data_IF_090188416657
#
_entry.id   IF_090188416657
#
_cell.length_a   1.000
_cell.length_b   1.000
_cell.length_c   1.000
_cell.angle_alpha   90.00
_cell.angle_beta   90.00
_cell.angle_gamma   90.00
#
_symmetry.space_group_name_H-M   'P 1'
#
loop_
_entity.id
_entity.type
_entity.pdbx_description
1 polymer ?
#
# COMPACT_ATOMS: atom_id res chain seq x y z
N UNK A 1 -20.42 32.91 39.51
CA UNK A 1 -20.21 32.93 38.06
C UNK A 1 -19.17 33.24 37.07
N UNK A 2 -18.54 32.74 36.78
CA UNK A 2 -17.74 33.05 35.27
C UNK A 2 -17.57 32.25 34.65
N UNK A 3 -18.65 31.63 33.55
CA UNK A 3 -18.15 30.39 33.05
C UNK A 3 -18.09 30.68 31.29
N UNK A 4 -18.58 31.78 31.37
CA UNK A 4 -18.94 32.28 29.82
C UNK A 4 -17.71 32.55 29.16
N UNK A 5 -16.72 33.18 29.97
CA UNK A 5 -15.53 33.63 28.97
C UNK A 5 -14.70 32.59 28.34
N UNK A 6 -14.46 31.78 28.57
CA UNK A 6 -13.31 30.79 28.70
C UNK A 6 -13.50 29.71 27.48
N UNK A 7 -14.99 29.47 27.05
CA UNK A 7 -14.91 28.69 25.66
C UNK A 7 -14.90 29.59 25.08
N UNK A 8 -14.55 30.46 24.61
CA UNK A 8 -14.29 31.34 23.12
C UNK A 8 -13.12 31.74 22.84
N UNK A 9 -11.98 31.89 24.56
CA UNK A 9 -10.80 31.28 23.92
C UNK A 9 -10.32 29.99 23.70
N UNK A 10 -10.75 29.15 23.98
CA UNK A 10 -10.49 27.65 23.51
C UNK A 10 -11.25 27.59 22.56
N UNK A 11 -11.98 27.94 21.77
CA UNK A 11 -12.53 27.68 20.73
C UNK A 11 -12.08 28.43 19.19
N UNK A 12 -11.15 29.40 19.69
CA UNK A 12 -10.24 30.26 18.72
C UNK A 12 -9.19 29.47 18.87
N UNK A 13 -8.40 29.16 19.93
CA UNK A 13 -7.28 28.22 20.22
C UNK A 13 -7.19 27.13 19.39
N UNK A 14 -8.20 26.62 18.83
CA UNK A 14 -8.45 25.28 18.64
C UNK A 14 -8.88 25.64 16.94
N UNK A 15 -9.26 26.89 16.48
CA UNK A 15 -9.39 27.18 15.14
C UNK A 15 -7.81 27.99 14.60
N UNK A 16 -7.54 28.70 15.42
CA UNK A 16 -5.89 28.71 15.29
C UNK A 16 -4.73 27.65 14.90
N UNK A 17 -5.13 26.93 15.85
CA UNK A 17 -4.20 25.38 15.32
C UNK A 17 -4.46 24.44 14.80
N UNK A 18 -5.71 24.70 13.85
CA UNK A 18 -6.31 24.02 13.05
C UNK A 18 -5.55 24.55 11.88
N UNK A 19 -5.74 25.93 11.56
CA UNK A 19 -5.35 26.67 10.32
C UNK A 19 -3.95 27.08 10.39
N UNK A 20 -3.38 27.19 11.10
CA UNK A 20 -1.94 27.41 11.80
C UNK A 20 -0.63 25.75 10.61
N UNK A 21 -1.98 25.18 11.40
CA UNK A 21 -1.54 23.44 10.88
C UNK A 21 -1.67 22.46 9.53
N UNK A 22 -2.26 23.74 8.60
CA UNK A 22 -2.20 23.82 7.06
C UNK A 22 -1.08 24.28 6.61
N UNK A 23 -0.69 25.41 7.37
CA UNK A 23 0.20 26.54 6.63
C UNK A 23 1.69 25.80 6.71
N UNK A 24 1.80 25.34 7.73
CA UNK A 24 3.54 24.79 8.21
C UNK A 24 3.71 23.57 7.11
N UNK A 25 2.76 22.72 6.69
CA UNK A 25 3.36 21.52 5.91
C UNK A 25 3.45 21.76 4.35
N UNK A 26 3.69 22.57 3.77
CA UNK A 26 3.91 23.15 2.40
C UNK A 26 4.74 23.66 2.31
N UNK A 27 5.47 24.53 3.05
CA UNK A 27 6.64 24.95 2.45
C UNK A 27 7.44 23.86 2.26
N UNK A 28 7.92 22.64 2.97
CA UNK A 28 8.81 21.69 3.35
C UNK A 28 9.11 20.91 0.91
N UNK A 29 7.75 20.61 1.02
CA UNK A 29 7.85 20.29 -0.17
C UNK A 29 7.95 21.40 -1.74
N UNK A 30 7.60 22.00 -1.70
CA UNK A 30 7.92 23.33 -2.63
C UNK A 30 9.41 23.40 -2.85
N UNK A 31 10.02 23.40 -1.73
CA UNK A 31 11.34 23.77 -1.62
C UNK A 31 12.22 22.81 -2.66
N UNK A 32 11.88 21.64 -1.76
CA UNK A 32 12.46 20.26 -2.82
C UNK A 32 12.08 20.06 -4.12
N UNK A 33 11.27 20.60 -4.56
CA UNK A 33 10.27 20.17 -5.81
C UNK A 33 11.37 21.33 -6.74
N UNK A 34 11.40 22.27 -6.30
CA UNK A 34 12.09 23.40 -6.69
C UNK A 34 13.65 22.77 -6.73
N UNK A 35 14.39 22.37 -6.10
CA UNK A 35 15.72 22.14 -6.05
C UNK A 35 16.24 21.33 -7.22
N UNK A 36 14.86 20.10 -7.10
CA UNK A 36 14.98 18.94 -8.30
C UNK A 36 14.86 19.67 -9.71
N UNK A 37 13.80 20.51 -10.16
CA UNK A 37 13.34 20.91 -11.09
C UNK A 37 14.21 21.96 -11.76
N UNK A 38 15.06 23.17 -10.73
CA UNK A 38 16.40 23.57 -11.01
C UNK A 38 17.54 22.52 -11.82
N UNK A 39 17.43 21.65 -11.56
CA UNK A 39 18.92 20.39 -11.63
C UNK A 39 18.70 19.77 -13.42
N UNK A 40 17.55 21.09 -13.64
CA UNK A 40 17.25 20.06 -15.38
C UNK A 40 17.01 21.04 -15.91
N UNK A 41 16.58 21.08 -17.69
CA UNK A 41 16.30 21.76 -18.51
C UNK A 41 15.13 21.93 -18.87
N UNK A 42 14.06 22.24 -18.06
CA UNK A 42 12.92 22.42 -18.40
C UNK A 42 12.35 23.86 -18.52
N UNK A 43 11.53 23.77 -19.70
CA UNK A 43 10.81 25.18 -19.56
C UNK A 43 10.24 25.82 -18.13
N UNK A 44 10.07 27.16 -18.17
CA UNK A 44 9.50 27.36 -16.91
C UNK A 44 7.70 27.28 -17.07
N UNK A 45 7.19 26.97 -18.63
CA UNK A 45 5.84 26.63 -18.31
C UNK A 45 6.13 25.15 -17.87
N UNK A 46 6.96 24.33 -18.30
CA UNK A 46 6.84 22.99 -18.24
C UNK A 46 7.29 22.37 -16.13
N UNK A 47 8.08 23.53 -16.03
CA UNK A 47 8.05 23.65 -14.39
C UNK A 47 6.67 23.95 -13.72
N UNK A 48 6.24 25.12 -13.67
CA UNK A 48 4.81 25.29 -13.54
C UNK A 48 3.49 24.31 -13.82
N UNK A 49 3.74 23.48 -15.30
CA UNK A 49 2.79 22.33 -15.02
C UNK A 49 3.20 21.28 -14.21
N UNK A 50 4.31 20.69 -13.48
CA UNK A 50 5.29 20.05 -12.34
C UNK A 50 4.22 20.39 -11.25
N UNK A 51 4.82 21.80 -11.01
CA UNK A 51 3.93 21.91 -9.28
C UNK A 51 2.67 21.96 -9.60
N UNK A 52 1.66 22.33 -10.77
CA UNK A 52 0.29 21.84 -10.97
C UNK A 52 -0.14 20.58 -10.35
N UNK A 53 0.92 19.72 -10.83
CA UNK A 53 0.63 17.76 -10.42
C UNK A 53 0.89 17.66 -9.18
N UNK A 54 1.99 18.63 -8.21
CA UNK A 54 2.44 18.05 -7.25
C UNK A 54 0.89 18.85 -6.22
N UNK A 55 0.59 20.17 -6.50
CA UNK A 55 -1.10 20.97 -5.61
C UNK A 55 -1.86 19.73 -6.06
N UNK A 56 -1.69 19.31 -6.99
CA UNK A 56 -2.79 18.38 -7.32
C UNK A 56 -3.25 17.31 -6.01
N UNK A 57 -1.96 16.38 -6.24
CA UNK A 57 -1.81 15.61 -5.23
C UNK A 57 -2.03 16.09 -3.75
N UNK A 58 -1.37 17.41 -3.41
CA UNK A 58 -1.36 17.45 -1.90
C UNK A 58 -2.89 17.90 -1.75
N UNK A 59 -3.70 18.58 -2.65
CA UNK A 59 -5.17 18.88 -2.28
C UNK A 59 -5.84 17.63 -2.24
N UNK A 60 -5.39 16.54 -3.26
CA UNK A 60 -5.89 15.30 -3.04
C UNK A 60 -5.41 14.63 -1.83
N UNK A 61 -4.65 14.94 -0.83
CA UNK A 61 -3.73 14.23 0.07
C UNK A 61 -3.28 13.29 -0.16
N UNK A 62 -2.67 13.07 -1.25
CA UNK A 62 -2.15 11.85 -1.95
C UNK A 62 -0.93 12.29 -1.32
N UNK A 63 -0.08 10.49 -0.54
CA UNK A 63 1.19 10.72 -0.57
C UNK A 63 2.17 11.57 -1.44
N UNK A 64 3.33 12.53 -0.97
CA UNK A 64 3.91 13.39 -2.09
C UNK A 64 5.15 12.17 -1.70
N UNK A 65 5.87 11.51 -1.05
CA UNK A 65 7.07 11.04 -1.10
C UNK A 65 7.14 9.94 -2.60
N UNK A 66 6.19 9.40 -2.92
CA UNK A 66 6.26 8.42 -4.07
C UNK A 66 6.14 9.28 -5.43
N UNK A 67 5.79 10.40 -5.12
CA UNK A 67 5.70 11.28 -6.15
C UNK A 67 7.18 12.08 -6.34
N UNK A 68 8.33 12.46 -5.08
CA UNK A 68 9.45 13.14 -5.21
C UNK A 68 10.19 11.75 -5.87
N UNK A 69 10.41 10.74 -5.83
CA UNK A 69 10.74 9.17 -5.76
C UNK A 69 10.94 9.03 -7.58
N UNK A 70 9.21 9.24 -8.05
CA UNK A 70 9.67 9.06 -9.44
C UNK A 70 9.63 10.66 -10.34
N UNK A 71 10.05 11.47 -9.84
CA UNK A 71 10.77 12.80 -10.40
C UNK A 71 11.97 12.16 -9.90
N UNK A 72 12.96 11.96 -8.98
CA UNK A 72 14.34 11.53 -8.64
C UNK A 72 14.54 10.66 -9.73
N UNK A 73 13.77 9.18 -10.25
CA UNK A 73 14.21 8.40 -11.04
C UNK A 73 14.08 8.96 -12.50
N UNK A 74 12.93 9.49 -12.67
CA UNK A 74 12.79 10.08 -14.01
C UNK A 74 13.83 11.37 -14.86
N UNK A 75 14.16 12.15 -13.60
CA UNK A 75 15.27 13.31 -13.84
C UNK A 75 16.48 12.22 -14.08
N UNK A 76 16.90 11.36 -13.22
CA UNK A 76 18.38 10.04 -13.27
C UNK A 76 18.04 9.42 -14.64
N UNK A 77 16.96 9.20 -14.78
CA UNK A 77 17.26 8.83 -16.57
C UNK A 77 16.95 9.54 -17.50
N UNK A 78 16.65 11.19 -17.61
CA UNK A 78 16.59 12.16 -18.22
C UNK A 78 15.37 12.01 -19.39
N UNK A 79 14.16 11.51 -18.37
CA UNK A 79 12.77 11.41 -18.89
C UNK A 79 12.61 12.33 -19.68
N UNK A 80 11.90 12.60 -20.86
CA UNK A 80 11.21 14.29 -21.38
C UNK A 80 9.84 14.30 -20.67
N UNK A 81 10.01 15.65 -20.56
CA UNK A 81 8.71 16.22 -19.68
C UNK A 81 7.12 15.58 -20.01
N UNK A 82 6.79 14.95 -21.08
CA UNK A 82 5.10 14.47 -21.44
C UNK A 82 5.08 13.22 -21.00
N UNK A 83 6.21 11.99 -21.07
CA UNK A 83 6.15 11.34 -20.41
C UNK A 83 6.06 10.81 -19.02
N UNK A 84 7.32 11.78 -18.15
CA UNK A 84 7.24 12.15 -16.73
C UNK A 84 6.06 12.38 -16.29
N UNK A 85 5.13 13.58 -17.07
CA UNK A 85 3.66 13.91 -16.48
C UNK A 85 2.70 13.13 -15.96
N UNK A 86 2.66 12.52 -17.36
CA UNK A 86 2.18 11.64 -17.55
C UNK A 86 2.26 10.54 -16.07
N UNK A 87 3.54 10.01 -16.03
CA UNK A 87 3.66 8.96 -15.22
C UNK A 87 3.59 9.36 -13.64
N UNK A 88 3.58 10.44 -13.39
CA UNK A 88 3.56 11.67 -12.21
C UNK A 88 2.08 11.14 -12.30
N UNK A 89 0.56 11.65 -13.14
CA UNK A 89 -0.45 11.48 -12.94
C UNK A 89 -1.35 10.06 -13.28
N UNK A 90 -0.47 9.49 -13.72
CA UNK A 90 -0.65 7.32 -13.33
C UNK A 90 -0.10 7.38 -11.86
N UNK A 91 0.54 7.90 -11.61
CA UNK A 91 0.73 7.48 -10.16
C UNK A 91 0.00 7.99 -8.98
N UNK A 92 -0.37 9.61 -9.23
CA UNK A 92 -1.79 10.26 -8.43
C UNK A 92 -2.89 9.18 -8.26
N UNK A 93 -3.44 8.94 -9.81
CA UNK A 93 -4.85 7.84 -9.85
C UNK A 93 -4.61 6.70 -9.52
N UNK A 94 -3.36 6.01 -8.98
CA UNK A 94 -3.17 5.27 -8.36
C UNK A 94 -3.10 4.75 -6.76
N UNK A 95 -2.82 6.00 -6.58
CA UNK A 95 -3.14 6.11 -5.24
C UNK A 95 -4.14 6.70 -4.56
N UNK A 96 -5.01 7.65 -5.62
CA UNK A 96 -6.71 8.00 -5.22
C UNK A 96 -7.27 6.51 -5.41
N UNK A 97 -6.88 5.92 -6.67
CA UNK A 97 -7.84 4.43 -6.67
C UNK A 97 -7.42 3.93 -4.98
N UNK A 98 -6.46 3.12 -4.69
CA UNK A 98 -6.37 2.70 -3.55
C UNK A 98 -6.43 3.27 -2.56
N UNK A 99 -6.81 4.53 -2.37
CA UNK A 99 -7.62 5.14 -1.03
C UNK A 99 -9.30 4.52 -1.45
N UNK A 100 -9.72 5.14 -2.56
CA UNK A 100 -11.14 4.68 -2.86
C UNK A 100 -11.66 3.00 -2.14
N UNK A 101 -10.69 2.25 -2.45
CA UNK A 101 -10.84 1.03 -2.99
C UNK A 101 -10.74 0.04 -0.43
N UNK A 102 -9.68 0.97 0.15
CA UNK A 102 -9.79 1.04 1.39
C UNK A 102 -10.75 2.10 2.21
N UNK A 103 -11.36 2.76 1.75
CA UNK A 103 -12.59 3.53 1.88
C UNK A 103 -13.86 2.11 1.66
N UNK A 104 -13.87 1.88 0.87
CA UNK A 104 -14.63 0.77 0.07
C UNK A 104 -14.71 -0.53 1.25
N UNK A 105 -13.74 -1.01 1.47
CA UNK A 105 -13.55 -2.19 2.07
C UNK A 105 -14.11 -1.95 3.53
N UNK A 106 -13.63 -0.83 4.47
CA UNK A 106 -13.23 -0.86 6.15
C UNK A 106 -14.35 0.08 6.32
N UNK A 107 -14.75 1.46 5.51
CA UNK A 107 -15.13 2.60 5.60
C UNK A 107 -14.57 3.75 6.46
N UNK A 108 -14.77 4.83 6.11
CA UNK A 108 -13.97 5.92 5.90
C UNK A 108 -13.32 6.18 7.44
N UNK A 109 -13.70 6.02 7.90
CA UNK A 109 -12.97 6.51 9.06
C UNK A 109 -11.79 5.04 9.29
N UNK A 110 -11.86 3.89 9.41
CA UNK A 110 -10.67 2.77 9.32
C UNK A 110 -9.63 3.38 8.13
N UNK A 111 -10.17 3.47 7.07
CA UNK A 111 -9.56 3.67 5.90
C UNK A 111 -8.72 5.22 6.09
N UNK A 112 -8.83 6.05 6.35
CA UNK A 112 -8.57 7.27 7.31
C UNK A 112 -6.54 6.85 8.05
N UNK A 113 -6.83 6.16 8.90
CA UNK A 113 -6.01 5.55 10.11
C UNK A 113 -5.01 4.13 9.34
N UNK A 114 -5.74 3.73 8.24
CA UNK A 114 -5.16 2.71 7.32
C UNK A 114 -3.78 3.63 6.74
N UNK A 115 -4.50 4.34 6.24
CA UNK A 115 -3.78 5.24 4.78
C UNK A 115 -2.55 6.15 5.38
N UNK A 116 -3.07 6.51 6.91
CA UNK A 116 -1.38 7.01 7.59
C UNK A 116 -0.21 6.22 7.27
N UNK A 117 -0.51 4.93 7.05
CA UNK A 117 0.69 4.00 6.51
C UNK A 117 0.96 4.00 5.39
N UNK A 118 2.30 5.10 5.06
CA UNK A 118 2.28 4.62 3.38
C UNK A 118 2.69 3.40 2.98
N UNK A 119 3.49 2.80 3.45
CA UNK A 119 3.89 1.32 3.34
C UNK A 119 2.53 0.31 3.00
N UNK A 120 1.24 0.25 3.48
CA UNK A 120 0.01 -0.01 3.41
C UNK A 120 -0.40 0.38 2.01
N UNK A 121 -0.68 1.60 2.15
CA UNK A 121 -1.16 2.03 0.85
C UNK A 121 -0.21 2.26 -0.45
N UNK A 122 1.34 1.47 -0.16
CA UNK A 122 1.89 1.79 -1.64
C UNK A 122 1.65 -0.07 -2.18
N UNK A 123 1.29 -0.59 -0.63
CA UNK A 123 1.25 -1.89 -1.35
C UNK A 123 0.14 -2.27 -2.10
N UNK A 124 -1.26 -1.65 -1.58
CA UNK A 124 -2.43 -1.55 -2.70
C UNK A 124 -2.40 -1.01 -4.10
N UNK A 125 -1.42 0.03 -4.18
CA UNK A 125 -0.97 0.44 -5.90
C UNK A 125 -0.45 -0.52 -6.27
N UNK A 126 0.94 -1.48 -5.26
CA UNK A 126 1.63 -2.41 -6.40
C UNK A 126 0.42 -3.84 -6.73
N UNK A 127 -0.37 -4.03 -5.77
CA UNK A 127 -1.61 -5.31 -6.48
C UNK A 127 -2.18 -4.76 -7.13
N UNK A 128 -2.11 -3.48 -7.60
CA UNK A 128 -3.27 -3.23 -9.05
C UNK A 128 -2.24 -3.18 -9.59
N UNK A 129 -0.94 -2.40 -9.71
CA UNK A 129 0.09 -2.75 -10.49
C UNK A 129 0.71 -3.55 -11.12
N UNK A 130 0.52 -5.15 -10.12
CA UNK A 130 0.32 -6.33 -10.94
C UNK A 130 -0.51 -6.79 -11.36
N UNK A 131 -1.71 -6.17 -11.60
CA UNK A 131 -2.85 -6.70 -12.27
C UNK A 131 -3.53 -7.55 -10.90
N UNK A 132 -3.56 -7.83 -10.07
CA UNK A 132 -4.40 -8.25 -9.04
C UNK A 132 -6.12 -7.36 -8.97
N UNK A 133 -6.86 -8.29 -8.75
CA UNK A 133 -8.44 -7.81 -9.34
C UNK A 133 -8.56 -7.35 -8.45
N UNK A 134 -9.57 -6.12 -8.46
CA UNK A 134 -10.04 -4.92 -7.22
C UNK A 134 -11.00 -5.79 -6.23
N UNK A 135 -11.52 -6.84 -6.60
CA UNK A 135 -12.61 -8.14 -5.51
C UNK A 135 -11.59 -8.72 -4.30
N UNK A 136 -10.30 -8.88 -5.48
CA UNK A 136 -9.24 -9.68 -4.29
C UNK A 136 -8.70 -8.89 -3.21
N UNK A 137 -7.76 -7.45 -4.24
CA UNK A 137 -7.63 -6.23 -2.85
C UNK A 137 -8.55 -6.24 -1.86
N UNK A 138 -9.79 -5.89 -2.40
CA UNK A 138 -11.10 -5.62 -1.36
C UNK A 138 -11.05 -7.22 -0.69
N UNK A 139 -10.88 -8.15 -0.66
CA UNK A 139 -11.08 -9.06 0.02
C UNK A 139 -10.20 -9.47 1.10
N UNK A 140 -8.75 -8.67 0.58
CA UNK A 140 -7.42 -9.07 1.37
C UNK A 140 -7.67 -7.83 2.36
N UNK A 141 -7.92 -6.71 2.28
CA UNK A 141 -8.36 -5.90 3.29
C UNK A 141 -8.99 -6.55 4.35
N UNK A 142 -10.36 -6.76 4.18
CA UNK A 142 -11.18 -7.07 4.74
C UNK A 142 -10.87 -8.58 5.49
N UNK A 143 -10.08 -9.31 4.79
CA UNK A 143 -9.50 -10.50 5.80
C UNK A 143 -8.49 -10.15 6.98
N UNK A 144 -7.86 -8.68 6.72
CA UNK A 144 -6.29 -9.02 7.57
C UNK A 144 -7.43 -7.71 8.33
N UNK A 145 -8.30 -6.82 8.12
CA UNK A 145 -8.87 -6.22 9.13
C UNK A 145 -9.27 -6.72 10.31
N UNK A 146 -9.74 -8.42 10.30
CA UNK A 146 -10.34 -9.42 11.14
C UNK A 146 -9.61 -10.19 11.87
N UNK A 147 -8.06 -9.96 11.83
CA UNK A 147 -6.82 -10.12 12.63
C UNK A 147 -7.20 -9.80 13.98
N UNK A 148 -6.61 -10.54 14.52
CA UNK A 148 -6.19 -10.06 15.87
C UNK A 148 -5.55 -9.54 16.19
N UNK A 149 -4.13 -9.84 15.44
CA UNK A 149 -2.90 -9.00 15.53
C UNK A 149 -2.53 -7.46 15.42
N UNK A 150 -1.94 -7.04 16.44
CA UNK A 150 -1.33 -5.98 16.31
C UNK A 150 -0.67 -5.34 14.97
N UNK A 151 0.09 -6.45 14.01
CA UNK A 151 0.84 -6.56 12.94
C UNK A 151 -0.17 -7.11 11.70
N UNK A 152 -1.35 -7.04 12.01
CA UNK A 152 -2.41 -7.30 10.66
C UNK A 152 -1.78 -6.28 9.68
N UNK A 153 -1.64 -5.50 9.26
CA UNK A 153 -1.21 -4.55 8.28
C UNK A 153 0.02 -4.60 8.03
N UNK A 154 0.95 -5.32 8.51
CA UNK A 154 2.30 -6.12 8.15
C UNK A 154 2.26 -6.91 7.53
N UNK A 155 1.07 -8.17 8.24
CA UNK A 155 0.87 -9.21 7.45
C UNK A 155 0.26 -9.18 6.19
N UNK A 156 -0.90 -8.14 6.12
CA UNK A 156 -1.57 -7.63 4.84
C UNK A 156 -0.94 -7.64 3.86
N UNK A 157 0.84 -6.59 4.27
CA UNK A 157 1.51 -6.39 3.20
C UNK A 157 2.58 -7.30 2.40
N UNK A 158 2.53 -8.44 3.29
CA UNK A 158 3.26 -9.57 3.38
C UNK A 158 2.34 -10.76 2.24
N UNK A 159 0.85 -10.54 3.15
CA UNK A 159 0.32 -11.86 2.30
C UNK A 159 -0.08 -10.98 1.10
N UNK A 160 -0.45 -9.64 0.26
CA UNK A 160 -0.37 -9.40 -1.36
C UNK A 160 1.01 -9.57 -1.72
N UNK A 161 2.11 -9.51 -0.80
CA UNK A 161 3.43 -10.27 -1.57
C UNK A 161 3.26 -11.54 -2.11
N UNK A 162 2.88 -12.37 -1.10
CA UNK A 162 2.84 -14.13 -1.54
C UNK A 162 1.41 -14.02 -2.26
N UNK A 163 0.65 -13.03 -2.76
CA UNK A 163 -0.74 -13.53 -3.40
C UNK A 163 -0.42 -13.64 -5.33
N UNK A 164 0.76 -12.11 -5.05
CA UNK A 164 1.22 -11.45 -6.34
C UNK A 164 2.49 -12.71 -6.71
N UNK A 165 3.69 -13.05 -5.96
CA UNK A 165 4.06 -14.20 -6.15
C UNK A 165 3.59 -15.78 -6.88
N UNK A 166 2.36 -16.25 -6.53
CA UNK A 166 1.58 -17.61 -6.42
C UNK A 166 1.11 -16.89 -7.74
N UNK A 167 0.10 -15.51 -8.30
CA UNK A 167 -0.22 -15.60 -9.69
C UNK A 167 1.07 -15.63 -10.70
N UNK A 168 2.09 -14.71 -10.08
CA UNK A 168 3.21 -14.79 -11.14
C UNK A 168 3.78 -16.11 -11.80
N UNK A 169 3.62 -16.79 -10.52
CA UNK A 169 4.28 -18.16 -11.00
C UNK A 169 3.03 -19.31 -11.71
N UNK A 170 1.81 -18.56 -12.03
CA UNK A 170 0.63 -19.68 -12.45
C UNK A 170 0.25 -20.33 -11.54
N UNK A 171 -0.25 -20.00 -10.42
CA UNK A 171 -0.93 -20.56 -9.42
C UNK A 171 -2.32 -19.96 -9.50
N UNK A 172 -3.37 -20.72 -9.80
CA UNK A 172 -5.19 -20.17 -10.10
C UNK A 172 -5.04 -19.06 -9.20
N UNK A 173 -5.91 -17.83 -9.81
CA UNK A 173 -6.08 -16.54 -8.71
C UNK A 173 -7.10 -17.26 -7.37
N UNK A 174 -8.28 -17.95 -7.59
CA UNK A 174 -8.59 -18.18 -6.77
C UNK A 174 -7.92 -19.03 -5.64
N UNK A 175 -6.97 -19.72 -6.17
CA UNK A 175 -6.38 -21.24 -5.07
C UNK A 175 -5.24 -20.10 -4.59
N UNK A 176 -4.59 -19.15 -5.18
CA UNK A 176 -3.77 -18.00 -4.38
C UNK A 176 -4.26 -17.16 -3.25
N UNK A 177 -5.58 -16.92 -4.18
CA UNK A 177 -6.36 -16.24 -2.90
C UNK A 177 -6.78 -16.85 -1.40
N UNK A 178 -7.03 -18.77 -1.84
CA UNK A 178 -7.64 -19.38 -0.75
C UNK A 178 -6.02 -19.70 -0.14
N UNK A 179 -4.72 -19.72 -0.42
CA UNK A 179 -3.90 -19.97 0.85
C UNK A 179 -3.69 -19.05 1.07
N UNK A 180 -3.58 -17.68 0.76
CA UNK A 180 -3.62 -16.24 1.88
C UNK A 180 -4.79 -15.96 2.63
N UNK A 181 -6.07 -16.16 2.56
CA UNK A 181 -6.85 -16.44 3.47
C UNK A 181 -6.58 -17.33 4.70
N UNK A 182 -6.00 -18.58 4.10
CA UNK A 182 -5.59 -19.76 5.10
C UNK A 182 -4.14 -19.31 5.88
N UNK A 183 -3.93 -18.48 5.27
CA UNK A 183 -2.40 -17.75 5.92
C UNK A 183 -3.03 -16.37 6.68
N UNK A 184 -4.05 -15.77 6.60
CA UNK A 184 -4.33 -14.74 7.12
C UNK A 184 -4.81 -15.74 8.74
N UNK A 185 -4.89 -16.42 8.38
CA UNK A 185 -5.65 -17.18 9.83
C UNK A 185 -4.79 -17.81 10.65
N UNK A 186 -3.82 -18.18 9.89
CA UNK A 186 -2.27 -18.70 11.08
C UNK A 186 -2.10 -17.64 11.76
N UNK A 187 -1.15 -18.28 12.55
CA UNK A 187 -0.30 -17.77 13.68
C UNK A 187 1.10 -17.90 12.90
N UNK A 188 1.42 -17.92 11.68
CA UNK A 188 2.61 -17.59 11.09
C UNK A 188 2.68 -16.31 11.58
N UNK A 189 4.19 -15.47 11.17
CA UNK A 189 4.34 -13.73 11.33
C UNK A 189 4.06 -13.85 9.59
N UNK A 190 4.06 -12.60 9.63
CA UNK A 190 3.82 -12.25 8.04
C UNK A 190 5.21 -12.20 7.04
N UNK A 191 6.26 -11.80 7.73
CA UNK A 191 7.55 -11.75 7.84
C UNK A 191 8.01 -13.07 7.24
N UNK A 192 6.93 -14.25 7.63
CA UNK A 192 8.13 -15.61 6.97
C UNK A 192 6.54 -15.96 6.25
N UNK A 193 5.79 -15.08 5.37
CA UNK A 193 4.92 -15.61 4.25
C UNK A 193 5.63 -15.80 3.07
N UNK A 194 6.66 -15.20 2.62
CA UNK A 194 7.51 -15.78 1.08
C UNK A 194 7.85 -16.84 1.57
N UNK A 195 8.28 -17.52 3.23
CA UNK A 195 8.74 -19.24 3.08
C UNK A 195 7.94 -20.04 2.60
N UNK A 196 6.60 -19.62 2.27
CA UNK A 196 5.15 -20.42 2.19
C UNK A 196 5.39 -20.57 0.81
N UNK A 197 5.84 -19.66 -0.11
CA UNK A 197 6.24 -19.78 -2.02
C UNK A 197 7.34 -20.42 -1.84
N UNK A 198 8.10 -21.09 -1.17
CA UNK A 198 9.45 -21.71 -1.26
C UNK A 198 8.81 -23.25 -0.90
N UNK A 199 7.76 -24.04 -0.51
CA UNK A 199 7.40 -24.87 -0.11
C UNK A 199 6.20 -25.61 -1.29
N UNK A 200 6.58 -24.80 -2.01
CA UNK A 200 5.95 -25.37 -4.10
C UNK A 200 7.05 -26.27 -4.78
N UNK A 201 8.58 -25.59 -4.36
CA UNK A 201 9.65 -26.11 -5.47
C UNK A 201 10.01 -27.51 -4.83
N UNK A 202 10.22 -27.51 -3.55
CA UNK A 202 10.23 -28.24 -2.39
C UNK A 202 9.52 -29.59 -2.77
N UNK A 203 8.06 -29.20 -2.93
CA UNK A 203 6.99 -30.23 -3.07
C UNK A 203 7.00 -31.21 -4.39
N UNK A 204 7.71 -30.33 -5.65
CA UNK A 204 7.78 -30.48 -7.04
C UNK A 204 9.06 -31.73 -6.78
N UNK A 205 10.27 -31.82 -6.08
CA UNK A 205 11.24 -32.37 -5.94
C UNK A 205 10.64 -33.95 -5.36
N UNK A 206 9.17 -34.54 -4.59
CA UNK A 206 8.42 -35.42 -4.21
C UNK A 206 7.44 -35.38 -5.06
N UNK A 207 7.55 -35.19 -6.01
CA UNK A 207 6.00 -35.56 -7.33
C UNK A 207 4.67 -35.03 -6.40
N UNK A 208 4.42 -33.58 -5.59
CA UNK A 208 3.82 -33.32 -5.35
C UNK A 208 3.30 -32.07 -6.29
N UNK A 209 2.13 -32.28 -7.00
CA UNK A 209 1.38 -30.98 -7.70
C UNK A 209 1.35 -30.28 -7.31
N UNK A 210 1.25 -28.66 -7.70
CA UNK A 210 1.29 -27.41 -7.41
C UNK A 210 -0.42 -27.60 -6.50
N UNK A 211 -1.29 -27.61 -7.43
CA UNK A 211 -2.75 -27.96 -6.55
C UNK A 211 -2.95 -28.71 -4.98
N UNK A 212 -1.93 -29.93 -5.52
CA UNK A 212 -2.14 -30.58 -3.96
C UNK A 212 -1.28 -30.05 -3.43
N UNK A 213 0.04 -29.02 -3.77
CA UNK A 213 0.62 -28.41 -2.79
C UNK A 213 -0.47 -27.44 -1.70
N UNK A 214 -0.91 -26.82 -2.78
CA UNK A 214 -1.86 -25.64 -2.79
C UNK A 214 -2.55 -26.37 -1.60
N UNK A 215 -3.91 -27.20 -1.93
CA UNK A 215 -4.65 -27.71 -0.99
C UNK A 215 -4.32 -27.92 0.84
N UNK A 216 -2.90 -29.00 0.58
CA UNK A 216 -2.06 -28.70 1.56
C UNK A 216 -2.03 -27.69 2.71
N UNK A 217 -1.44 -26.62 1.99
CA UNK A 217 -1.08 -25.49 2.67
C UNK A 217 -2.50 -24.81 3.32
N UNK A 218 -3.46 -24.94 2.65
CA UNK A 218 -4.98 -24.44 2.51
C UNK A 218 -5.54 -24.77 3.78
N UNK A 219 -5.18 -26.22 4.06
CA UNK A 219 -5.77 -26.68 5.14
C UNK A 219 -5.25 -26.77 6.52
N UNK A 220 -3.29 -26.84 6.07
CA UNK A 220 -2.52 -27.09 7.29
C UNK A 220 -2.01 -25.53 7.68
N UNK A 221 -2.05 -24.59 7.57
CA UNK A 221 -1.55 -23.07 7.54
C UNK A 221 -2.34 -22.77 8.67
N UNK A 222 -3.81 -23.20 9.12
CA UNK A 222 -4.43 -22.25 9.97
C UNK A 222 -4.08 -22.95 11.23
N UNK A 223 -3.56 -24.06 11.32
CA UNK A 223 -3.23 -24.39 12.55
C UNK A 223 -1.67 -24.45 12.92
N UNK A 224 -1.13 -23.87 11.97
CA UNK A 224 0.29 -23.91 12.00
C UNK A 224 0.82 -22.49 12.78
N UNK A 225 2.06 -22.67 13.50
CA UNK A 225 2.81 -21.49 13.98
C UNK A 225 3.63 -21.21 13.10
N UNK A 226 4.58 -21.98 12.72
CA UNK A 226 5.81 -21.75 12.03
C UNK A 226 5.84 -22.37 10.56
N UNK A 227 5.91 -21.70 9.69
CA UNK A 227 6.13 -21.89 8.31
C UNK A 227 7.05 -23.48 8.63
N UNK A 228 7.99 -24.32 9.17
CA UNK A 228 8.57 -24.98 9.30
C UNK A 228 7.65 -26.32 10.09
N UNK A 229 6.65 -25.90 10.78
CA UNK A 229 5.34 -26.47 11.07
C UNK A 229 4.52 -26.74 10.02
N UNK A 230 4.55 -26.32 9.32
CA UNK A 230 3.45 -26.08 8.02
C UNK A 230 3.89 -27.10 6.93
N UNK A 231 5.70 -26.68 6.80
CA UNK A 231 6.20 -27.52 5.72
C UNK A 231 6.36 -29.45 6.05
N UNK A 232 6.24 -29.36 7.20
CA UNK A 232 6.62 -30.96 7.96
C UNK A 232 4.77 -31.38 7.85
N UNK A 233 3.74 -30.60 7.44
CA UNK A 233 2.36 -31.14 7.48
C UNK A 233 1.93 -31.52 6.15
N UNK A 234 2.67 -30.57 5.19
CA UNK A 234 2.35 -30.43 3.65
C UNK A 234 2.92 -31.72 3.10
N UNK A 235 4.48 -31.40 3.33
CA UNK A 235 5.41 -33.02 2.78
C UNK A 235 4.66 -34.52 2.93
#
# INVERSE_FOLDING_TARGET
>A
MPVRRTYRYILMMSLFLVLVGMALSAEPHVDRLNSMLDAFHFSDQEKQQLHEVFDTAGKALIPIEPLNLKLEEALAKRVRFLPLQEALNREINAFQHARNIAIQALGEAKAAVLLENLSVWTRIVTLFQSEVKEREVLNLLQLFDKQASEQRWDNFRYGGGLLIALQQWGIEDSLSMSIVEAMSRSSIPGTDYKKVFDLFPSGFAKRISAEDMAQRIITFAPRSSTVKMLERLVR
#
